data_IF_952966009542
#
_entry.id   IF_952966009542
#
_cell.length_a   1.000
_cell.length_b   1.000
_cell.length_c   1.000
_cell.angle_alpha   90.00
_cell.angle_beta   90.00
_cell.angle_gamma   90.00
#
_symmetry.space_group_name_H-M   'P 1'
#
loop_
_entity.id
_entity.type
_entity.pdbx_description
1 polymer ?
#
# COMPACT_ATOMS: atom_id res chain seq x y z
N UNK A 1 9.98 20.90 2.97
CA UNK A 1 9.17 19.51 3.39
C UNK A 1 10.63 18.88 4.21
N UNK A 2 10.17 18.61 5.24
CA UNK A 2 11.00 18.01 6.02
C UNK A 2 11.11 16.42 5.85
N UNK A 3 11.21 15.59 5.17
CA UNK A 3 11.47 14.58 5.29
C UNK A 3 12.25 12.98 6.40
N UNK A 4 11.61 12.68 7.19
CA UNK A 4 12.41 11.79 7.92
C UNK A 4 12.15 10.09 7.83
N UNK A 5 13.05 9.27 7.75
CA UNK A 5 13.58 7.86 7.39
C UNK A 5 13.76 7.62 8.83
N UNK A 6 12.84 5.95 8.70
CA UNK A 6 13.05 5.06 9.54
C UNK A 6 13.60 3.80 9.16
N UNK A 7 14.87 2.74 9.68
CA UNK A 7 15.35 2.11 8.20
C UNK A 7 15.16 0.92 8.97
N UNK A 8 14.51 -0.15 8.51
CA UNK A 8 14.40 -1.48 8.84
C UNK A 8 15.87 -1.96 8.60
N UNK A 9 16.61 -2.64 9.68
CA UNK A 9 18.28 -3.34 9.54
C UNK A 9 18.10 -4.94 8.89
N UNK A 10 16.62 -5.05 9.39
CA UNK A 10 16.43 -6.48 9.37
C UNK A 10 15.59 -6.96 7.93
N UNK A 11 14.90 -6.05 7.18
CA UNK A 11 14.24 -6.37 5.95
C UNK A 11 14.05 -7.39 5.07
N UNK A 12 15.45 -7.89 5.11
CA UNK A 12 15.24 -9.54 4.38
C UNK A 12 14.70 -10.67 5.02
N UNK A 13 14.61 -10.53 6.86
CA UNK A 13 14.21 -11.67 7.21
C UNK A 13 12.67 -11.02 8.31
N UNK A 14 12.35 -10.17 7.19
CA UNK A 14 10.94 -9.56 8.39
C UNK A 14 10.02 -9.07 7.49
N UNK A 15 9.31 -8.83 7.51
CA UNK A 15 8.04 -8.64 6.45
C UNK A 15 7.12 -6.96 7.17
N UNK A 16 6.31 -6.25 6.20
CA UNK A 16 5.89 -4.92 6.22
C UNK A 16 5.47 -4.75 7.31
N UNK A 17 5.09 -5.51 8.24
CA UNK A 17 4.61 -5.64 9.47
C UNK A 17 5.33 -4.92 10.55
N UNK A 18 6.91 -5.39 10.45
CA UNK A 18 8.21 -4.63 10.91
C UNK A 18 8.90 -3.27 10.66
N UNK A 19 8.36 -3.30 9.79
CA UNK A 19 8.75 -2.13 9.26
C UNK A 19 8.08 -0.86 9.82
N UNK A 20 6.62 -1.16 9.66
CA UNK A 20 5.64 -0.39 10.10
C UNK A 20 5.66 0.16 11.73
N UNK A 21 6.16 -0.82 12.54
CA UNK A 21 6.33 -1.39 13.98
C UNK A 21 7.53 -0.13 14.49
N UNK A 22 8.63 -0.42 13.58
CA UNK A 22 9.53 0.37 13.91
C UNK A 22 9.30 2.14 13.92
N UNK A 23 8.52 2.16 12.67
CA UNK A 23 7.99 3.91 12.48
C UNK A 23 7.31 4.14 13.62
N UNK A 24 6.88 3.41 14.84
CA UNK A 24 4.95 3.60 15.61
C UNK A 24 5.87 4.92 16.63
N UNK A 25 6.59 4.95 16.83
CA UNK A 25 6.61 6.51 17.44
C UNK A 25 6.85 7.31 16.85
N UNK A 26 7.26 7.63 15.72
CA UNK A 26 7.15 8.80 14.80
C UNK A 26 5.80 9.50 14.44
N UNK A 27 4.98 8.43 14.58
CA UNK A 27 3.39 8.74 14.20
C UNK A 27 2.47 9.29 15.34
N UNK A 28 2.06 10.71 15.33
CA UNK A 28 1.76 10.97 16.84
C UNK A 28 0.65 11.94 16.35
N UNK A 29 -0.12 12.03 15.15
CA UNK A 29 -0.89 12.36 14.75
C UNK A 29 -1.42 12.07 13.47
N UNK A 30 -2.84 12.01 12.73
CA UNK A 30 -3.86 11.54 11.82
C UNK A 30 -2.70 11.43 10.67
N UNK A 31 -2.87 10.71 9.71
CA UNK A 31 -1.89 10.16 9.37
C UNK A 31 -2.42 9.30 7.73
N UNK A 32 -1.99 9.67 6.62
CA UNK A 32 -2.03 8.84 5.68
C UNK A 32 -1.13 7.51 5.72
N UNK A 33 -1.37 6.26 5.58
CA UNK A 33 0.00 5.06 4.99
C UNK A 33 -0.31 4.32 3.69
N UNK A 34 0.52 4.71 2.96
CA UNK A 34 1.02 4.35 1.73
C UNK A 34 2.05 3.57 1.33
N UNK A 35 1.79 2.67 0.60
CA UNK A 35 2.66 1.41 0.18
C UNK A 35 3.80 2.06 -1.23
N UNK A 36 4.92 2.15 -1.09
CA UNK A 36 5.95 2.71 -2.07
C UNK A 36 5.45 2.44 -3.52
N UNK A 37 5.01 1.19 -3.85
CA UNK A 37 4.75 0.28 -5.29
C UNK A 37 3.73 0.96 -6.04
N UNK A 38 2.77 2.30 -5.57
CA UNK A 38 1.72 2.05 -6.15
C UNK A 38 1.50 3.54 -6.89
N UNK A 39 0.98 3.48 -8.30
CA UNK A 39 1.14 4.65 -9.03
C UNK A 39 -0.42 5.09 -8.98
N UNK A 40 -1.21 6.31 -8.84
CA UNK A 40 -2.57 6.84 -9.31
C UNK A 40 -2.91 7.76 -9.18
N UNK A 41 -4.31 8.26 -10.02
CA UNK A 41 -4.84 9.33 -9.87
C UNK A 41 -4.64 10.21 -8.39
N UNK A 42 -3.63 11.63 -8.27
CA UNK A 42 -4.01 12.34 -7.22
C UNK A 42 -5.43 13.11 -6.87
N UNK A 43 -6.19 12.95 -7.57
CA UNK A 43 -7.70 13.53 -7.14
C UNK A 43 -7.83 12.78 -6.07
N UNK A 44 -7.49 11.27 -6.43
CA UNK A 44 -8.02 10.11 -5.30
C UNK A 44 -8.29 10.37 -3.54
N UNK A 45 -7.17 10.51 -3.88
CA UNK A 45 -6.53 10.89 -2.17
C UNK A 45 -7.38 12.08 -1.34
N UNK A 46 -8.33 12.77 -2.18
CA UNK A 46 -9.36 13.97 -1.31
C UNK A 46 -10.05 13.23 -0.25
N UNK A 47 -11.01 12.47 -0.92
CA UNK A 47 -11.74 11.62 0.06
C UNK A 47 -10.69 10.54 1.51
N UNK A 48 -9.30 10.66 1.54
CA UNK A 48 -8.50 9.84 2.37
C UNK A 48 -7.53 10.84 3.31
N UNK A 49 -8.31 12.64 3.34
CA UNK A 49 -7.83 13.56 3.88
C UNK A 49 -8.45 13.60 5.27
N UNK A 50 -9.63 12.57 5.24
CA UNK A 50 -10.36 12.47 6.74
C UNK A 50 -9.47 11.05 7.12
N UNK A 51 -9.82 11.00 8.57
CA UNK A 51 -9.65 9.49 9.07
C UNK A 51 -10.31 8.67 9.09
N UNK A 52 -9.53 7.21 9.23
CA UNK A 52 -10.64 6.27 9.36
C UNK A 52 -10.65 5.99 8.07
N UNK A 53 -10.42 5.56 7.18
CA UNK A 53 -10.82 5.47 5.38
C UNK A 53 -9.58 4.46 5.00
N UNK A 54 -9.81 3.39 4.17
CA UNK A 54 -9.49 2.85 3.55
C UNK A 54 -9.74 3.20 2.12
N UNK A 55 -8.44 2.92 1.23
CA UNK A 55 -9.03 2.81 -0.41
C UNK A 55 -9.27 1.32 -1.00
N UNK A 56 -10.65 1.30 -1.72
CA UNK A 56 -10.53 0.00 -1.97
C UNK A 56 -11.12 0.16 -3.40
N UNK A 57 -10.84 -0.91 -4.19
CA UNK A 57 -11.05 -1.21 -5.54
C UNK A 57 -11.59 -2.12 -6.21
N UNK A 58 -12.49 -2.39 -7.20
CA UNK A 58 -13.15 -3.22 -8.06
C UNK A 58 -12.12 -4.57 -8.06
N UNK A 59 -11.86 -5.75 -7.79
CA UNK A 59 -10.74 -6.72 -8.44
C UNK A 59 -10.76 -7.07 -9.80
N UNK A 60 -9.64 -6.94 -10.08
CA UNK A 60 -9.39 -7.24 -11.90
C UNK A 60 -8.97 -8.78 -11.32
N UNK A 61 -8.92 -9.36 -12.59
CA UNK A 61 -8.23 -10.80 -12.43
C UNK A 61 -7.07 -11.11 -12.37
N UNK A 62 -6.42 -10.20 -12.17
CA UNK A 62 -4.35 -10.07 -12.17
C UNK A 62 -4.33 -9.62 -10.90
N UNK A 63 -5.23 -9.13 -10.50
CA UNK A 63 -4.72 -8.17 -9.49
C UNK A 63 -4.54 -9.60 -7.58
N UNK A 64 -3.84 -9.55 -7.28
CA UNK A 64 -2.73 -10.07 -6.17
C UNK A 64 -3.03 -9.34 -4.87
N UNK A 65 -2.92 -10.15 -3.41
CA UNK A 65 -2.75 -8.90 -2.06
C UNK A 65 -3.70 -9.27 -1.52
N UNK A 66 -4.08 -8.80 -0.50
CA UNK A 66 -4.78 -8.41 0.45
C UNK A 66 -6.21 -8.22 0.00
N UNK A 67 -7.37 -9.13 -0.11
CA UNK A 67 -8.98 -8.54 -0.18
C UNK A 67 -9.75 -8.06 0.94
N UNK A 68 -10.60 -7.31 0.50
CA UNK A 68 -11.75 -6.82 1.71
C UNK A 68 -13.04 -7.45 1.52
N UNK A 69 -13.84 -8.00 2.35
CA UNK A 69 -15.61 -7.94 2.84
C UNK A 69 -16.03 -6.37 3.28
N UNK A 70 -16.99 -5.89 2.65
CA UNK A 70 -17.85 -4.91 2.76
C UNK A 70 -19.66 -4.74 2.98
N UNK A 71 -19.97 -3.66 4.13
CA UNK A 71 -21.46 -3.61 4.23
C UNK A 71 -22.02 -2.73 3.23
N UNK A 72 -20.77 -2.11 1.72
CA UNK A 72 -20.94 -1.09 1.00
C UNK A 72 -20.68 -0.01 1.61
N UNK A 73 -20.17 0.03 2.66
CA UNK A 73 -19.64 1.73 3.33
C UNK A 73 -18.21 1.33 4.33
N UNK A 74 -18.45 0.04 5.12
CA UNK A 74 -17.50 -0.25 5.83
C UNK A 74 -16.53 -1.35 5.05
N UNK A 75 -15.53 -1.63 5.82
CA UNK A 75 -14.69 -2.72 6.01
C UNK A 75 -14.69 -3.57 6.84
N UNK A 76 -16.04 -5.13 6.90
CA UNK A 76 -16.28 -6.08 7.89
C UNK A 76 -15.00 -7.02 8.12
N UNK A 77 -14.17 -7.38 6.64
CA UNK A 77 -13.46 -8.47 6.70
C UNK A 77 -12.24 -8.15 6.07
N UNK A 78 -11.06 -8.38 6.85
CA UNK A 78 -9.88 -8.72 5.45
C UNK A 78 -9.47 -10.45 5.50
N UNK A 79 -9.32 -10.78 4.03
CA UNK A 79 -9.02 -11.79 3.56
C UNK A 79 -7.22 -11.62 2.65
N UNK A 80 -6.53 -12.14 3.87
CA UNK A 80 -5.06 -12.38 3.29
C UNK A 80 -4.36 -14.04 2.77
N UNK A 81 -3.52 -13.64 2.17
CA UNK A 81 -2.82 -15.10 1.65
C UNK A 81 -4.02 -16.07 1.26
N UNK A 82 -4.36 -17.68 1.17
CA UNK A 82 -4.76 -17.95 0.50
C UNK A 82 -6.60 -17.63 0.35
N UNK A 83 -6.86 -17.01 1.73
CA UNK A 83 -8.22 -17.00 2.40
C UNK A 83 -8.30 -15.67 0.70
N UNK A 84 -7.68 -14.87 0.43
CA UNK A 84 -7.83 -13.70 -0.26
C UNK A 84 -8.07 -14.51 -2.22
N UNK A 85 -7.44 -15.66 -2.29
CA UNK A 85 -8.05 -16.73 -3.53
C UNK A 85 -8.80 -17.22 -3.45
N UNK A 86 -9.15 -17.43 -2.57
CA UNK A 86 -10.94 -18.25 -2.81
C UNK A 86 -12.21 -17.11 -2.37
N UNK A 87 -11.87 -16.28 -2.16
CA UNK A 87 -12.78 -15.33 -1.90
C UNK A 87 -13.13 -14.59 -3.54
N UNK A 88 -14.79 -15.46 -3.34
CA UNK A 88 -15.27 -14.37 -4.53
C UNK A 88 -15.67 -12.92 -4.49
N UNK A 89 -15.00 -12.68 -3.20
CA UNK A 89 -14.94 -11.23 -3.07
C UNK A 89 -14.65 -9.90 -4.41
N UNK A 90 -15.31 -9.00 -4.38
CA UNK A 90 -15.61 -8.01 -5.14
C UNK A 90 -14.16 -6.74 -5.10
N UNK A 91 -13.85 -6.19 -3.76
CA UNK A 91 -12.81 -5.64 -3.40
C UNK A 91 -11.39 -6.09 -2.86
N UNK A 92 -10.59 -5.03 -3.36
CA UNK A 92 -8.84 -5.01 -3.36
C UNK A 92 -8.48 -3.92 -2.59
N UNK A 93 -7.96 -4.27 -1.56
CA UNK A 93 -7.14 -3.30 -0.75
C UNK A 93 -5.97 -2.31 -1.42
N UNK A 94 -6.31 -0.95 -1.95
CA UNK A 94 -5.38 -0.41 -2.78
C UNK A 94 -3.65 0.18 -2.20
N UNK A 95 -4.05 -0.33 -0.52
CA UNK A 95 -2.73 0.00 0.22
C UNK A 95 -2.28 1.35 0.07
N UNK A 96 -3.60 2.01 0.96
CA UNK A 96 -3.45 3.39 1.32
C UNK A 96 -4.81 3.30 2.18
N UNK A 97 -4.46 3.90 3.42
CA UNK A 97 -5.59 4.56 4.55
C UNK A 97 -4.98 5.16 5.14
N UNK A 98 -6.38 6.11 5.69
CA UNK A 98 -5.80 7.12 6.52
C UNK A 98 -6.03 6.70 7.83
N UNK A 99 -5.53 7.10 9.18
CA UNK A 99 -5.77 6.67 10.94
C UNK A 99 -5.86 7.46 11.37
N UNK A 100 -6.50 7.93 11.87
CA UNK A 100 -6.91 8.29 12.95
C UNK A 100 -5.71 8.40 14.61
N UNK A 101 -5.40 9.13 15.53
CA UNK A 101 -4.28 8.75 16.37
C UNK A 101 -5.35 7.64 17.41
N UNK A 102 -6.19 7.59 17.61
CA UNK A 102 -7.11 6.50 18.35
C UNK A 102 -6.51 5.32 17.68
N UNK A 103 -7.27 5.21 16.28
CA UNK A 103 -7.18 3.90 15.53
C UNK A 103 -5.86 3.36 15.28
N UNK A 104 -4.83 4.14 15.57
CA UNK A 104 -2.81 4.18 15.13
C UNK A 104 -2.79 3.63 16.27
N UNK A 105 -3.42 4.26 18.04
CA UNK A 105 -3.16 3.61 19.20
C UNK A 105 -3.36 2.59 19.33
N UNK A 106 -4.35 1.51 19.19
CA UNK A 106 -4.95 0.62 19.04
C UNK A 106 -3.89 -0.62 17.89
N UNK A 107 -3.71 -0.08 16.73
CA UNK A 107 -2.76 -0.40 15.86
C UNK A 107 -1.64 -0.72 16.56
N UNK A 108 -0.86 0.12 17.16
CA UNK A 108 0.32 0.01 17.94
C UNK A 108 0.50 -1.37 19.06
N UNK A 109 -0.71 -0.78 19.41
CA UNK A 109 -0.71 -1.78 20.85
C UNK A 109 -0.73 -3.63 20.00
N UNK A 110 -1.37 -3.77 19.00
CA UNK A 110 -1.44 -4.69 18.48
C UNK A 110 -0.15 -5.26 17.62
N UNK A 111 -0.20 -4.40 17.04
CA UNK A 111 1.74 -4.97 16.45
C UNK A 111 2.91 -4.81 17.41
N UNK A 112 2.60 -4.39 18.39
CA UNK A 112 3.62 -5.05 19.89
C UNK A 112 3.56 -6.49 20.58
N UNK A 113 1.74 -6.62 20.19
CA UNK A 113 1.31 -8.10 20.59
C UNK A 113 2.10 -8.80 19.28
N UNK A 114 2.29 -8.43 18.16
CA UNK A 114 2.36 -9.46 17.09
C UNK A 114 4.07 -9.57 17.10
N UNK A 115 5.15 -8.37 17.22
CA UNK A 115 6.27 -8.33 17.53
C UNK A 115 6.60 -9.18 18.91
N UNK A 116 6.20 -8.89 19.75
CA UNK A 116 6.22 -9.55 21.15
C UNK A 116 6.18 -11.25 21.04
N UNK A 117 5.11 -11.38 19.99
CA UNK A 117 5.31 -12.79 20.05
C UNK A 117 5.67 -13.48 18.80
N UNK A 118 7.40 -12.65 18.53
CA UNK A 118 8.15 -13.72 17.22
C UNK A 118 7.25 -13.49 15.62
N UNK A 119 6.09 -12.91 15.73
CA UNK A 119 5.40 -12.70 14.31
C UNK A 119 5.49 -11.57 13.26
N UNK A 120 7.06 -11.57 12.88
CA UNK A 120 7.78 -10.44 12.40
C UNK A 120 7.73 -10.59 10.65
N UNK A 121 7.29 -11.58 10.27
CA UNK A 121 6.83 -12.07 8.88
C UNK A 121 5.76 -12.09 8.76
N UNK A 122 4.82 -11.42 8.88
CA UNK A 122 3.56 -11.33 9.11
C UNK A 122 2.89 -9.82 8.18
N UNK A 123 2.13 -9.47 7.27
CA UNK A 123 1.85 -8.63 7.00
C UNK A 123 1.02 -7.74 7.78
N UNK A 124 1.11 -6.44 8.17
CA UNK A 124 0.43 -5.33 8.85
C UNK A 124 -1.04 -5.26 8.81
N UNK A 125 -1.39 -5.88 7.48
CA UNK A 125 -2.84 -6.03 7.27
C UNK A 125 -3.71 -7.41 8.23
N UNK A 126 -2.93 -8.24 8.83
CA UNK A 126 -3.01 -8.94 9.72
C UNK A 126 -3.65 -8.38 11.10
N UNK A 127 -2.84 -7.33 11.93
CA UNK A 127 -3.11 -6.93 12.48
C UNK A 127 -4.74 -6.27 11.74
N UNK A 128 -4.60 -5.61 11.10
CA UNK A 128 -5.95 -4.43 10.68
C UNK A 128 -7.24 -5.56 10.69
N UNK A 129 -6.83 -6.97 10.25
CA UNK A 129 -8.01 -7.69 10.01
C UNK A 129 -8.81 -7.95 11.40
N UNK A 130 -7.33 -8.69 12.63
CA UNK A 130 -8.04 -9.15 14.04
C UNK A 130 -8.65 -7.92 14.62
N UNK A 131 -8.17 -7.07 14.15
CA UNK A 131 -8.75 -5.47 14.88
C UNK A 131 -10.35 -5.17 14.21
N UNK A 132 -10.08 -5.36 12.75
CA UNK A 132 -11.75 -5.07 12.55
C UNK A 132 -12.95 -6.41 13.01
N UNK A 133 -12.16 -7.77 13.17
CA UNK A 133 -12.79 -8.54 13.69
C UNK A 133 -13.08 -8.41 15.24
N UNK A 134 -12.09 -7.76 16.09
CA UNK A 134 -12.94 -7.10 17.04
C UNK A 134 -13.70 -6.02 17.59
N UNK A 135 -14.16 -5.12 16.64
CA UNK A 135 -15.03 -4.09 16.53
C UNK A 135 -13.92 -3.10 17.00
N UNK A 136 -12.68 -3.09 16.98
CA UNK A 136 -11.43 -2.19 17.25
C UNK A 136 -10.99 -1.14 16.73
N UNK A 137 -11.00 -1.32 15.65
CA UNK A 137 -11.02 -0.97 14.28
C UNK A 137 -11.75 -0.53 13.44
N UNK A 138 -12.51 0.37 12.80
CA UNK A 138 -13.95 0.90 11.99
C UNK A 138 -13.25 1.65 10.95
N UNK A 139 -13.01 0.59 9.48
CA UNK A 139 -12.32 1.73 8.27
C UNK A 139 -13.53 1.76 7.55
N UNK A 140 -13.93 2.98 7.06
CA UNK A 140 -14.89 3.65 6.11
C UNK A 140 -14.17 2.92 4.61
N UNK A 141 -14.84 2.45 4.12
CA UNK A 141 -14.60 2.14 2.20
C UNK A 141 -13.96 3.66 1.25
N UNK A 142 -13.61 3.94 0.80
CA UNK A 142 -13.19 4.71 -0.53
C UNK A 142 -13.00 3.90 -1.38
N UNK A 143 -13.80 4.09 -2.32
CA UNK A 143 -13.97 3.11 -3.70
C UNK A 143 -13.05 4.08 -4.63
N UNK A 144 -11.97 3.59 -4.89
CA UNK A 144 -10.61 3.78 -6.17
C UNK A 144 -11.12 2.71 -8.04
N UNK A 145 -11.72 3.99 -8.77
CA UNK A 145 -12.00 3.33 -10.08
C UNK A 145 -10.32 2.46 -10.43
N UNK A 146 -10.62 1.09 -10.91
CA UNK A 146 -9.52 0.26 -10.99
C UNK A 146 -8.66 0.66 -11.82
N UNK A 147 -9.43 1.33 -13.04
CA UNK A 147 -8.16 2.00 -13.98
C UNK A 147 -7.32 3.31 -13.81
N UNK A 148 -7.57 3.86 -12.53
CA UNK A 148 -6.96 4.84 -11.98
C UNK A 148 -5.72 4.83 -10.95
N UNK A 149 -5.69 3.50 -10.42
CA UNK A 149 -4.50 3.28 -9.93
C UNK A 149 -3.59 1.81 -10.68
N UNK A 150 -2.79 1.50 -10.00
CA UNK A 150 -2.06 0.49 -9.87
C UNK A 150 -0.63 0.37 -8.97
N UNK A 151 -0.83 -1.32 -8.86
CA UNK A 151 0.01 -1.84 -7.70
C UNK A 151 1.45 -2.03 -8.84
N UNK A 152 2.69 -2.23 -8.26
CA UNK A 152 3.60 -2.44 -9.23
C UNK A 152 4.95 -3.13 -9.02
N UNK A 153 4.12 -4.56 -8.37
CA UNK A 153 4.90 -5.96 -8.35
C UNK A 153 5.92 -6.14 -9.76
N UNK A 154 5.86 -6.06 -10.49
CA UNK A 154 6.48 -6.83 -11.40
C UNK A 154 6.50 -5.97 -12.94
N UNK A 155 7.26 -6.37 -13.93
CA UNK A 155 7.94 -5.64 -14.83
C UNK A 155 6.22 -5.91 -15.85
N UNK A 156 5.60 -6.82 -15.67
CA UNK A 156 4.46 -6.76 -16.18
C UNK A 156 3.22 -5.78 -15.60
N UNK A 157 3.01 -5.76 -14.27
CA UNK A 157 2.60 -4.68 -13.55
C UNK A 157 3.04 -3.06 -14.30
N UNK A 158 4.69 -3.17 -14.41
CA UNK A 158 4.97 -1.74 -14.95
C UNK A 158 4.57 -1.00 -16.02
N UNK A 159 4.28 -2.63 -17.41
CA UNK A 159 4.15 -2.32 -18.47
C UNK A 159 2.36 -1.94 -18.55
N UNK A 160 1.68 -2.62 -17.89
CA UNK A 160 -0.10 -2.43 -17.42
C UNK A 160 -0.08 -1.14 -16.84
N UNK A 161 1.01 -0.84 -16.26
CA UNK A 161 0.59 0.68 -15.60
C UNK A 161 0.75 1.86 -16.89
N UNK A 162 2.00 1.53 -17.31
CA UNK A 162 2.15 2.53 -18.79
C UNK A 162 1.38 2.39 -19.78
N UNK A 163 0.92 1.06 -19.97
CA UNK A 163 -0.58 1.39 -21.03
C UNK A 163 -2.09 1.67 -20.31
N UNK A 164 -2.25 1.98 -18.83
CA UNK A 164 -3.18 2.31 -18.07
C UNK A 164 -2.84 4.16 -18.18
N UNK A 165 -1.94 4.39 -18.10
CA UNK A 165 -1.76 5.97 -17.81
C UNK A 165 -2.02 6.67 -18.93
N UNK A 166 -1.06 5.94 -19.96
CA UNK A 166 -1.09 6.57 -21.54
C UNK A 166 -2.38 6.90 -21.79
N UNK A 167 -3.20 5.70 -21.98
CA UNK A 167 -4.96 6.05 -22.43
C UNK A 167 -4.89 7.72 -21.54
N UNK A 168 -5.17 7.56 -20.10
CA UNK A 168 -5.61 8.63 -19.24
C UNK A 168 -5.20 9.90 -19.94
N UNK A 169 -3.71 10.27 -19.70
CA UNK A 169 -3.02 11.01 -20.80
C UNK A 169 -3.06 11.65 -21.82
N UNK A 170 -3.79 10.54 -22.60
CA UNK A 170 -4.17 11.30 -23.84
C UNK A 170 -5.67 12.08 -24.20
N UNK A 171 -6.39 12.25 -22.92
CA UNK A 171 -7.15 12.80 -22.86
C UNK A 171 -7.25 14.10 -22.18
N UNK A 172 -6.32 14.32 -21.41
CA UNK A 172 -6.21 15.31 -20.28
C UNK A 172 -4.48 16.19 -20.49
N UNK A 173 -3.57 16.06 -21.39
CA UNK A 173 -2.71 17.10 -21.05
C UNK A 173 -2.18 18.06 -22.41
N UNK A 174 -1.84 18.72 -22.38
CA UNK A 174 -1.35 19.49 -23.43
C UNK A 174 0.49 18.88 -24.06
N UNK A 175 0.58 18.66 -25.20
CA UNK A 175 1.68 18.28 -25.75
C UNK A 175 3.34 18.35 -25.23
N UNK A 176 3.89 18.38 -24.28
CA UNK A 176 5.29 18.61 -24.19
C UNK A 176 6.50 17.70 -24.53
N UNK A 177 7.12 18.56 -25.63
CA UNK A 177 8.26 17.06 -26.07
C UNK A 177 8.95 16.36 -25.17
N UNK A 178 8.56 14.86 -25.27
CA UNK A 178 9.55 14.26 -24.71
C UNK A 178 10.75 13.57 -25.22
N UNK A 179 12.15 14.49 -25.30
CA UNK A 179 12.99 14.36 -26.05
C UNK A 179 14.21 14.73 -25.37
N UNK A 180 14.57 15.65 -24.00
CA UNK A 180 15.76 15.78 -23.61
C UNK A 180 16.42 15.42 -22.03
N UNK A 181 15.75 14.09 -21.67
CA UNK A 181 16.02 13.86 -20.68
C UNK A 181 17.11 12.23 -20.73
N UNK A 182 17.28 11.59 -21.65
CA UNK A 182 18.08 10.78 -22.20
C UNK A 182 19.26 10.79 -22.98
N UNK A 183 20.32 12.29 -22.67
CA UNK A 183 21.65 12.22 -23.57
C UNK A 183 22.52 12.44 -22.91
N UNK A 184 22.99 12.14 -21.49
CA UNK A 184 24.25 12.09 -20.92
C UNK A 184 24.50 11.51 -20.01
N UNK A 185 26.05 10.84 -20.10
CA UNK A 185 26.48 9.70 -18.58
C UNK A 185 26.26 8.47 -18.58
N UNK A 186 26.71 7.69 -19.49
CA UNK A 186 26.83 6.25 -19.21
C UNK A 186 28.17 6.21 -18.70
N UNK A 187 28.27 5.91 -17.05
CA UNK A 187 29.58 5.62 -16.69
C UNK A 187 29.72 3.97 -16.02
N UNK A 188 30.10 3.21 -16.53
CA UNK A 188 29.86 1.37 -16.11
C UNK A 188 30.26 1.30 -15.01
N UNK A 189 29.52 1.03 -14.25
CA UNK A 189 29.79 0.58 -12.54
C UNK A 189 31.21 -0.47 -12.76
N UNK A 190 32.51 -0.67 -11.95
CA UNK A 190 33.28 -1.60 -11.75
C UNK A 190 32.84 -2.89 -12.01
N UNK A 191 33.83 -4.08 -12.23
CA UNK A 191 33.30 -5.48 -12.47
C UNK A 191 33.64 -5.67 -10.80
N UNK A 192 32.88 -6.32 -10.08
CA UNK A 192 32.41 -7.38 -8.99
C UNK A 192 33.56 -8.07 -8.44
N UNK A 193 34.36 -7.91 -7.31
CA UNK A 193 35.29 -8.74 -7.61
C UNK A 193 34.73 -10.30 -6.85
N UNK A 194 35.66 -11.74 -7.40
CA UNK A 194 35.07 -13.07 -6.91
C UNK A 194 35.01 -13.04 -5.53
N UNK A 195 34.31 -13.26 -4.46
CA UNK A 195 34.84 -13.50 -3.13
C UNK A 195 34.89 -15.16 -3.84
N UNK A 196 36.25 -15.75 -3.37
CA UNK A 196 36.49 -17.77 -2.54
C UNK A 196 35.35 -18.30 -2.06
#
# INVERSE_FOLDING_TARGET
>A
MTIDYVSNPVFATTNNIYSLWLAREKLNEPFLLIESDLIFDTPLLSALTYPDRIAVSHRLPWMRGTMVTTDGHRVTEFLLGENSKAADEEYKTVNICSLSASSWSAIVARLEQYISMGRVNEYYEAVFRDLVSEGRLDLQCVLFDENRWYEIDTLDDLRGAHETFARIGAFDMPTLPYSDVYSEGRRNPPPRASVQ
#
